data_IF_243314933645
#
_entry.id   IF_243314933645
#
_cell.length_a   1.000
_cell.length_b   1.000
_cell.length_c   1.000
_cell.angle_alpha   90.00
_cell.angle_beta   90.00
_cell.angle_gamma   90.00
#
_symmetry.space_group_name_H-M   'P 1'
#
loop_
_entity.id
_entity.type
_entity.pdbx_description
1 polymer ?
#
# COMPACT_ATOMS: atom_id res chain seq x y z
N UNK A 1 -24.01 6.92 75.43
CA UNK A 1 -22.59 7.02 74.46
C UNK A 1 -23.72 6.82 73.18
N UNK A 2 -23.91 7.29 72.10
CA UNK A 2 -23.95 7.33 70.85
C UNK A 2 -23.12 7.51 70.09
N UNK A 3 -22.20 6.27 69.42
CA UNK A 3 -21.36 6.57 68.33
C UNK A 3 -21.94 7.21 67.38
N UNK A 4 -21.55 8.00 66.60
CA UNK A 4 -21.13 8.99 65.49
C UNK A 4 -20.43 8.73 64.33
N UNK A 5 -20.80 7.59 63.17
CA UNK A 5 -19.86 6.85 62.10
C UNK A 5 -20.25 8.11 61.01
N UNK A 6 -18.96 8.47 60.37
CA UNK A 6 -19.48 9.03 59.43
C UNK A 6 -19.41 8.14 58.13
N UNK A 7 -19.57 8.36 57.04
CA UNK A 7 -19.25 7.52 56.08
C UNK A 7 -19.21 8.45 54.97
N UNK A 8 -17.85 8.01 54.49
CA UNK A 8 -17.33 8.61 53.41
C UNK A 8 -17.19 7.76 51.87
N UNK A 9 -18.23 8.71 51.41
CA UNK A 9 -18.91 7.98 49.64
C UNK A 9 -17.89 8.88 49.18
N UNK A 10 -16.43 7.39 48.84
CA UNK A 10 -15.54 8.05 47.64
C UNK A 10 -15.88 7.07 45.98
N UNK A 11 -16.55 8.93 45.59
CA UNK A 11 -16.98 8.52 43.96
C UNK A 11 -15.66 7.84 43.34
N UNK A 12 -15.50 7.03 42.90
CA UNK A 12 -14.54 6.70 41.62
C UNK A 12 -14.85 7.05 40.40
N UNK A 13 -13.95 7.54 39.97
CA UNK A 13 -14.43 7.73 38.21
C UNK A 13 -13.66 6.32 37.53
N UNK A 14 -15.21 6.05 37.11
CA UNK A 14 -14.53 4.74 36.06
C UNK A 14 -14.10 5.62 34.85
N UNK A 15 -12.17 5.61 34.73
CA UNK A 15 -11.81 5.78 33.84
C UNK A 15 -12.32 3.93 32.89
N UNK A 16 -12.74 5.00 31.48
CA UNK A 16 -13.28 3.22 30.81
C UNK A 16 -11.84 3.39 29.62
N UNK A 17 -11.02 2.48 30.50
CA UNK A 17 -10.08 2.08 29.74
C UNK A 17 -10.77 1.90 28.03
N UNK A 18 -10.36 2.41 27.12
CA UNK A 18 -10.60 1.55 25.93
C UNK A 18 -9.66 0.79 25.50
N UNK A 19 -10.23 -0.57 25.79
CA UNK A 19 -9.42 -1.89 25.19
C UNK A 19 -9.02 -1.46 23.89
N UNK A 20 -8.04 -1.67 23.29
CA UNK A 20 -6.96 -1.86 21.99
C UNK A 20 -7.72 -3.57 21.70
N UNK A 21 -8.69 -3.73 20.87
CA UNK A 21 -9.03 -5.25 20.40
C UNK A 21 -7.47 -5.47 19.69
N UNK A 22 -7.21 -6.82 19.76
CA UNK A 22 -5.68 -7.57 19.70
C UNK A 22 -5.48 -7.22 18.10
N UNK A 23 -4.99 -6.11 18.11
CA UNK A 23 -4.22 -5.92 16.19
C UNK A 23 -4.17 -7.44 15.70
N UNK A 24 -5.34 -7.68 14.08
CA UNK A 24 -5.20 -9.16 13.90
C UNK A 24 -4.23 -8.44 13.09
N UNK A 25 -3.13 -8.20 13.40
CA UNK A 25 -1.33 -7.82 12.26
C UNK A 25 -0.84 -9.50 12.29
N UNK A 26 -0.25 -9.46 10.96
CA UNK A 26 -0.24 -10.73 10.13
C UNK A 26 1.09 -10.53 9.80
N UNK A 27 1.70 -11.42 9.64
CA UNK A 27 3.71 -11.79 9.37
C UNK A 27 3.73 -12.10 7.72
N UNK A 28 4.29 -11.68 7.33
CA UNK A 28 5.14 -12.09 5.88
C UNK A 28 6.37 -11.92 5.96
N UNK A 29 7.02 -12.76 5.42
CA UNK A 29 8.46 -13.38 5.43
C UNK A 29 8.79 -13.50 3.71
N UNK A 30 9.83 -12.81 3.41
CA UNK A 30 10.42 -12.97 1.95
C UNK A 30 12.12 -12.86 1.92
N UNK A 31 12.55 -14.13 1.50
CA UNK A 31 14.03 -13.53 0.98
C UNK A 31 14.26 -13.21 -0.34
N UNK A 32 15.18 -12.21 -0.48
CA UNK A 32 15.43 -11.43 -1.99
C UNK A 32 16.39 -10.96 -2.78
N UNK A 33 17.67 -11.55 -1.71
CA UNK A 33 19.41 -11.25 -1.91
C UNK A 33 19.52 -10.37 -0.82
N UNK A 34 20.27 -9.36 -0.62
CA UNK A 34 20.48 -8.64 0.06
C UNK A 34 19.30 -7.93 0.69
N UNK A 35 19.25 -8.20 2.34
CA UNK A 35 18.05 -7.33 2.49
C UNK A 35 17.83 -5.98 3.24
N UNK A 36 18.95 -5.12 2.82
CA UNK A 36 18.88 -3.71 2.38
C UNK A 36 18.41 -3.16 1.51
N UNK A 37 18.50 -3.80 0.10
CA UNK A 37 17.10 -3.54 -0.74
C UNK A 37 15.93 -4.08 -0.75
N UNK A 38 15.50 -4.60 0.19
CA UNK A 38 14.10 -5.42 0.36
C UNK A 38 13.44 -4.91 1.29
N UNK A 39 13.81 -4.03 2.40
CA UNK A 39 13.11 -2.95 3.31
C UNK A 39 12.00 -2.06 2.36
N UNK A 40 13.43 -1.09 1.77
CA UNK A 40 12.34 0.26 1.33
C UNK A 40 11.31 -0.16 0.60
N UNK A 41 10.93 -1.18 -0.31
CA UNK A 41 9.50 -1.54 -0.85
C UNK A 41 8.39 -1.77 -0.60
N UNK A 42 8.65 -2.01 0.71
CA UNK A 42 7.50 -2.18 1.73
C UNK A 42 7.17 -1.32 2.95
N UNK A 43 8.49 -1.26 3.33
CA UNK A 43 8.10 0.38 4.69
C UNK A 43 7.02 1.59 4.43
N UNK A 44 7.02 1.88 2.45
CA UNK A 44 6.17 3.34 2.52
C UNK A 44 4.70 2.70 2.29
N UNK A 45 4.51 1.56 2.36
CA UNK A 45 2.49 0.70 2.23
C UNK A 45 2.13 0.91 3.41
N UNK A 46 0.67 1.44 3.52
CA UNK A 46 -0.06 2.15 4.40
C UNK A 46 -0.89 0.50 4.61
N UNK A 47 -0.81 0.48 6.01
CA UNK A 47 -0.68 -0.96 6.49
C UNK A 47 0.57 -1.66 6.53
N UNK A 48 1.60 -1.49 6.36
CA UNK A 48 2.79 -2.20 6.89
C UNK A 48 3.26 -1.63 7.80
N UNK A 49 3.09 -1.90 9.24
CA UNK A 49 3.72 -1.49 10.53
C UNK A 49 5.68 -1.57 10.75
N UNK A 50 5.66 -2.64 10.24
CA UNK A 50 7.21 -2.76 10.81
C UNK A 50 7.78 -4.08 9.30
N UNK A 51 9.03 -3.37 8.80
CA UNK A 51 9.94 -4.40 7.83
C UNK A 51 10.78 -4.28 8.87
N UNK A 52 11.64 -5.64 8.93
CA UNK A 52 12.31 -6.47 10.32
C UNK A 52 13.55 -7.04 8.90
N UNK A 53 14.91 -6.39 8.95
CA UNK A 53 15.92 -7.09 8.28
C UNK A 53 16.47 -8.59 9.29
N UNK A 54 16.69 -9.51 8.91
CA UNK A 54 16.84 -10.80 9.24
C UNK A 54 17.58 -11.92 8.70
N UNK A 55 17.16 -13.00 9.37
CA UNK A 55 18.19 -14.29 9.09
C UNK A 55 17.08 -15.81 9.20
N UNK A 56 16.61 -16.41 8.46
CA UNK A 56 15.73 -17.41 8.42
C UNK A 56 15.55 -18.28 7.57
N UNK A 57 15.36 -19.78 7.50
CA UNK A 57 15.63 -20.78 6.79
C UNK A 57 16.41 -21.91 7.21
N UNK A 58 17.90 -21.28 7.68
CA UNK A 58 18.58 -22.75 8.38
C UNK A 58 18.57 -22.93 9.48
N UNK A 59 19.72 -23.87 10.64
CA UNK A 59 19.83 -24.35 11.59
C UNK A 59 20.44 -23.66 12.33
N UNK A 60 20.28 -24.39 13.67
CA UNK A 60 21.12 -23.41 14.88
C UNK A 60 19.93 -22.25 14.79
N UNK A 61 21.27 -21.61 16.52
CA UNK A 61 20.28 -20.65 16.71
C UNK A 61 20.93 -19.55 16.81
N UNK A 62 20.49 -18.43 16.63
CA UNK A 62 21.09 -16.66 17.40
C UNK A 62 22.34 -16.60 16.18
N UNK A 63 21.49 -17.08 14.68
CA UNK A 63 22.71 -16.29 13.82
C UNK A 63 23.33 -14.54 13.66
N UNK A 64 24.55 -14.55 13.48
CA UNK A 64 24.63 -13.23 13.42
C UNK A 64 25.12 -12.94 11.39
N UNK A 65 25.78 -11.53 11.42
CA UNK A 65 26.15 -11.34 10.09
C UNK A 65 27.35 -11.93 9.79
N UNK A 66 28.09 -12.45 10.72
CA UNK A 66 29.38 -12.90 10.13
C UNK A 66 29.38 -14.88 10.18
N UNK A 67 27.78 -15.42 10.20
CA UNK A 67 27.83 -16.80 10.42
C UNK A 67 26.79 -17.44 10.15
N UNK A 68 25.51 -16.45 9.85
CA UNK A 68 24.56 -17.09 9.23
C UNK A 68 24.28 -17.69 8.23
N UNK A 69 25.07 -16.97 6.76
CA UNK A 69 25.29 -18.23 5.98
C UNK A 69 26.08 -19.63 6.15
N UNK A 70 26.63 -19.67 6.92
CA UNK A 70 27.20 -21.33 6.81
C UNK A 70 26.48 -22.11 8.04
N UNK A 71 25.53 -21.79 8.50
CA UNK A 71 24.40 -22.07 9.65
C UNK A 71 23.29 -21.93 8.53
N UNK A 72 23.86 -21.73 6.87
CA UNK A 72 22.27 -22.22 6.01
C UNK A 72 21.32 -21.42 6.38
N UNK A 73 21.26 -19.82 6.87
CA UNK A 73 20.56 -19.03 6.44
C UNK A 73 20.26 -18.49 4.88
N UNK A 74 18.96 -18.07 5.27
CA UNK A 74 19.05 -16.64 3.72
C UNK A 74 18.73 -15.17 4.41
N UNK A 75 19.09 -14.30 3.36
CA UNK A 75 19.03 -12.69 3.84
C UNK A 75 17.07 -12.85 3.69
N UNK A 76 16.52 -12.36 4.86
CA UNK A 76 14.95 -12.27 4.49
C UNK A 76 14.75 -10.77 5.16
N UNK A 77 13.76 -10.52 4.81
CA UNK A 77 13.08 -9.47 5.73
C UNK A 77 12.11 -10.03 6.47
N UNK A 78 11.43 -9.67 7.80
CA UNK A 78 9.58 -9.73 8.49
C UNK A 78 8.70 -8.70 8.16
N UNK A 79 7.38 -8.55 7.26
CA UNK A 79 6.81 -7.53 7.51
C UNK A 79 5.51 -8.07 8.48
N UNK A 80 5.35 -6.98 9.18
CA UNK A 80 4.46 -6.50 9.76
C UNK A 80 3.40 -5.92 8.98
N UNK A 81 2.15 -6.72 8.90
CA UNK A 81 0.98 -5.71 8.33
C UNK A 81 -0.58 -5.78 8.88
N UNK A 82 -1.21 -5.03 8.77
CA UNK A 82 -2.90 -4.82 8.52
C UNK A 82 -3.74 -5.88 7.78
N UNK A 83 -3.93 -6.98 8.02
CA UNK A 83 -4.66 -7.30 6.65
C UNK A 83 -5.73 -6.64 6.42
N UNK A 84 -6.42 -5.55 6.90
CA UNK A 84 -7.55 -4.96 6.36
C UNK A 84 -7.44 -3.72 5.51
N UNK A 85 -6.11 -3.37 5.84
CA UNK A 85 -5.48 -2.43 4.82
C UNK A 85 -4.68 -2.97 3.83
N UNK A 86 -3.72 -3.95 4.15
CA UNK A 86 -2.80 -4.44 2.97
C UNK A 86 -3.00 -5.61 2.87
N UNK A 87 -3.17 -6.82 1.83
CA UNK A 87 -3.48 -8.04 1.55
C UNK A 87 -1.74 -8.86 1.63
N UNK A 88 -1.86 -9.63 2.05
CA UNK A 88 -0.49 -10.35 1.27
C UNK A 88 -0.35 -10.45 -0.08
N UNK A 89 -1.32 -10.95 -0.51
CA UNK A 89 -1.14 -10.94 -2.23
C UNK A 89 -0.48 -9.43 -3.20
N UNK A 90 -0.75 -8.36 -2.29
CA UNK A 90 -0.07 -7.02 -2.53
C UNK A 90 1.12 -7.41 -2.10
N UNK A 91 1.54 -7.61 -0.89
CA UNK A 91 2.75 -8.05 -0.45
C UNK A 91 3.94 -8.66 -1.69
N UNK A 92 3.81 -9.89 -2.34
CA UNK A 92 3.95 -10.89 -3.03
C UNK A 92 4.15 -10.20 -4.63
N UNK A 93 3.03 -9.11 -5.13
CA UNK A 93 3.63 -8.27 -6.10
C UNK A 93 4.06 -7.51 -6.26
N UNK A 94 4.81 -7.20 -5.42
CA UNK A 94 5.57 -6.21 -4.80
C UNK A 94 7.31 -6.81 -4.55
N UNK A 95 7.24 -7.84 -4.17
CA UNK A 95 8.11 -9.27 -3.74
C UNK A 95 8.55 -9.45 -4.84
N UNK A 96 7.77 -9.80 -6.41
CA UNK A 96 7.84 -10.19 -7.52
C UNK A 96 8.42 -9.47 -8.07
N UNK A 97 8.52 -8.12 -7.76
CA UNK A 97 9.03 -6.93 -9.03
C UNK A 97 10.40 -6.62 -8.25
N UNK A 98 11.06 -6.76 -6.95
CA UNK A 98 11.94 -6.65 -6.40
C UNK A 98 13.63 -7.45 -6.64
N UNK A 99 13.12 -8.86 -7.11
CA UNK A 99 13.92 -9.94 -7.47
C UNK A 99 14.05 -10.22 -8.99
N UNK A 100 15.54 -11.23 -9.43
CA UNK A 100 15.12 -11.99 -10.36
C UNK A 100 14.38 -13.58 -10.01
N UNK A 101 13.33 -13.54 -10.48
CA UNK A 101 12.39 -15.15 -10.07
C UNK A 101 13.41 -15.92 -10.54
N UNK A 102 14.07 -16.09 -11.58
CA UNK A 102 14.90 -16.75 -12.17
C UNK A 102 16.10 -17.51 -11.85
N UNK A 103 17.14 -16.54 -10.80
CA UNK A 103 17.92 -16.46 -10.79
C UNK A 103 18.54 -17.68 -9.44
N UNK A 104 18.75 -19.17 -9.71
CA UNK A 104 19.33 -20.04 -9.00
C UNK A 104 20.80 -19.84 -7.92
N UNK A 105 21.58 -18.81 -8.43
CA UNK A 105 22.69 -18.81 -7.72
C UNK A 105 22.93 -17.62 -6.74
N UNK A 106 21.41 -16.67 -6.37
CA UNK A 106 22.02 -15.86 -5.51
C UNK A 106 20.51 -14.87 -6.18
N UNK A 107 21.15 -13.12 -6.00
CA UNK A 107 20.48 -12.25 -6.67
C UNK A 107 21.32 -11.16 -6.88
N UNK A 108 21.16 -11.15 -8.44
CA UNK A 108 22.11 -10.07 -8.75
C UNK A 108 23.32 -10.13 -8.98
N UNK A 109 24.49 -9.08 -8.16
CA UNK A 109 25.86 -9.44 -8.14
C UNK A 109 25.84 -10.14 -6.17
N UNK A 110 25.16 -10.14 -5.46
CA UNK A 110 24.83 -10.78 -4.33
C UNK A 110 24.70 -12.89 -4.77
N UNK A 111 25.78 -13.43 -4.00
CA UNK A 111 25.96 -14.49 -4.83
C UNK A 111 26.06 -15.78 -3.98
N UNK A 112 25.37 -16.71 -4.21
CA UNK A 112 25.60 -17.74 -2.85
C UNK A 112 24.26 -17.99 -2.44
N UNK A 113 24.10 -19.13 -1.67
CA UNK A 113 22.62 -20.09 -1.79
C UNK A 113 21.84 -18.85 -0.31
N UNK A 114 22.85 -18.22 0.52
CA UNK A 114 22.15 -17.14 1.03
C UNK A 114 21.60 -15.87 1.06
N UNK A 115 21.79 -15.67 -0.53
CA UNK A 115 20.90 -14.61 -1.16
C UNK A 115 20.00 -15.15 -2.09
N UNK A 116 19.61 -16.39 -1.77
CA UNK A 116 18.90 -17.03 -3.04
C UNK A 116 17.77 -16.23 -2.41
N UNK A 117 16.09 -16.08 -3.29
CA UNK A 117 14.93 -15.89 -3.22
C UNK A 117 14.26 -16.70 -2.85
N UNK A 118 13.45 -16.81 -1.77
CA UNK A 118 11.89 -17.64 -1.19
C UNK A 118 10.98 -16.86 -0.61
N UNK A 119 9.92 -17.58 -0.69
CA UNK A 119 8.73 -17.35 0.23
C UNK A 119 8.36 -18.16 1.39
N UNK A 120 8.68 -17.29 2.56
CA UNK A 120 8.48 -18.60 3.86
C UNK A 120 7.06 -18.01 4.31
N UNK A 121 5.79 -19.24 3.90
CA UNK A 121 4.39 -19.14 4.40
C UNK A 121 4.18 -19.59 6.03
N UNK A 122 3.14 -18.42 6.53
CA UNK A 122 3.14 -18.76 8.26
C UNK A 122 2.21 -19.79 8.57
N UNK A 123 1.28 -19.63 7.26
CA UNK A 123 0.33 -20.98 7.24
C UNK A 123 -0.26 -20.98 5.86
N UNK A 124 -1.45 -21.88 5.80
CA UNK A 124 -1.79 -22.63 4.99
C UNK A 124 -2.39 -21.70 3.26
N UNK A 125 -3.14 -20.65 4.06
CA UNK A 125 -3.59 -19.42 3.31
C UNK A 125 -2.26 -18.80 2.23
N UNK A 126 -1.37 -18.89 3.26
CA UNK A 126 0.02 -17.71 2.43
C UNK A 126 -0.04 -18.91 1.57
N UNK A 127 0.46 -19.96 1.73
CA UNK A 127 1.09 -20.91 1.23
C UNK A 127 -0.26 -21.34 -0.36
N UNK A 128 -1.08 -21.21 -0.56
CA UNK A 128 -2.30 -20.98 -1.67
C UNK A 128 -1.56 -19.79 -2.21
N UNK A 129 -1.53 -19.04 -1.65
CA UNK A 129 -1.54 -17.29 -2.49
C UNK A 129 -0.28 -17.33 -3.28
N UNK A 130 0.72 -17.72 -2.22
CA UNK A 130 2.24 -17.71 -2.90
C UNK A 130 2.53 -18.48 -3.95
N UNK A 131 1.58 -19.88 -3.66
CA UNK A 131 1.51 -20.95 -5.09
C UNK A 131 0.63 -20.17 -6.44
N UNK A 132 -0.46 -19.73 -6.23
CA UNK A 132 -1.05 -18.94 -7.42
C UNK A 132 -0.35 -17.91 -7.46
N UNK A 133 0.13 -17.02 -6.78
CA UNK A 133 0.63 -16.19 -7.30
C UNK A 133 2.22 -16.62 -8.45
N UNK A 134 2.84 -17.38 -8.15
CA UNK A 134 4.22 -18.12 -8.66
C UNK A 134 3.30 -18.19 -10.10
N UNK A 135 2.77 -19.45 -9.76
CA UNK A 135 2.36 -19.83 -11.17
C UNK A 135 1.67 -18.55 -12.11
N UNK A 136 0.77 -17.24 -11.42
CA UNK A 136 0.67 -16.36 -12.10
C UNK A 136 1.66 -15.82 -12.95
N UNK A 137 2.60 -15.18 -12.04
CA UNK A 137 3.80 -14.97 -12.79
C UNK A 137 4.39 -15.79 -13.68
N UNK A 138 4.76 -16.94 -13.66
CA UNK A 138 5.22 -17.95 -14.73
C UNK A 138 4.36 -17.86 -16.19
N UNK A 139 3.09 -17.68 -15.74
CA UNK A 139 2.04 -17.65 -17.06
C UNK A 139 2.21 -16.58 -17.91
N UNK A 140 2.41 -15.54 -17.51
CA UNK A 140 2.80 -14.01 -17.99
C UNK A 140 4.00 -14.25 -18.92
N UNK A 141 4.80 -15.45 -19.35
CA UNK A 141 5.97 -14.97 -20.35
C UNK A 141 6.92 -13.85 -19.99
N UNK A 142 7.28 -13.59 -18.97
CA UNK A 142 7.73 -12.54 -18.43
C UNK A 142 9.67 -12.83 -18.54
N UNK A 143 9.55 -14.33 -18.32
CA UNK A 143 11.02 -14.35 -18.22
C UNK A 143 10.63 -15.89 -18.81
N UNK A 144 12.21 -15.94 -19.57
CA UNK A 144 12.83 -16.91 -20.57
C UNK A 144 12.75 -18.30 -19.60
N UNK A 145 13.59 -17.95 -18.31
CA UNK A 145 13.59 -19.29 -17.41
C UNK A 145 12.43 -19.14 -16.81
N UNK A 146 12.58 -20.91 -16.11
CA UNK A 146 11.58 -21.07 -14.91
C UNK A 146 11.74 -20.21 -13.81
N UNK A 147 11.12 -19.93 -13.03
CA UNK A 147 11.11 -19.09 -11.77
C UNK A 147 11.59 -20.25 -10.95
N UNK A 148 12.45 -20.08 -10.52
CA UNK A 148 13.00 -20.51 -9.09
C UNK A 148 13.31 -20.32 -7.59
N UNK A 149 12.09 -19.43 -7.44
CA UNK A 149 11.90 -19.01 -6.23
C UNK A 149 11.06 -19.97 -5.04
N UNK A 150 11.45 -20.37 -4.04
CA UNK A 150 11.64 -21.32 -3.25
C UNK A 150 9.89 -20.93 -2.41
N UNK A 151 9.13 -21.74 -2.09
CA UNK A 151 8.39 -21.30 -1.01
C UNK A 151 8.40 -22.18 0.15
N UNK A 152 8.70 -21.91 1.41
CA UNK A 152 9.29 -22.85 2.08
C UNK A 152 8.03 -22.56 3.24
N UNK A 153 7.95 -23.27 4.16
CA UNK A 153 6.94 -23.26 5.33
C UNK A 153 8.11 -22.26 6.52
N UNK A 154 7.33 -21.29 7.38
CA UNK A 154 7.99 -20.33 7.49
C UNK A 154 8.91 -20.90 9.38
N UNK A 155 9.99 -20.80 9.20
CA UNK A 155 10.85 -21.24 10.40
C UNK A 155 11.12 -19.79 11.15
N UNK A 156 11.99 -20.27 12.69
CA UNK A 156 12.47 -19.21 13.62
C UNK A 156 12.87 -18.34 12.82
N UNK A 157 12.45 -16.60 12.83
CA UNK A 157 13.26 -15.72 12.41
C UNK A 157 14.16 -14.61 13.28
N UNK A 158 15.36 -14.22 12.90
CA UNK A 158 16.79 -13.80 13.40
C UNK A 158 16.76 -12.57 13.23
N UNK A 159 15.95 -11.47 14.34
CA UNK A 159 16.78 -10.11 13.82
C UNK A 159 18.21 -10.00 13.48
N UNK A 160 18.72 -8.95 12.60
CA UNK A 160 19.73 -8.84 11.93
C UNK A 160 19.57 -7.58 13.14
N UNK A 161 21.34 -7.69 13.16
CA UNK A 161 21.99 -6.52 13.70
C UNK A 161 21.77 -5.21 13.76
N UNK A 162 21.26 -4.16 15.27
CA UNK A 162 20.44 -2.73 14.86
C UNK A 162 21.40 -2.26 13.69
N UNK A 163 22.51 -2.48 13.38
CA UNK A 163 23.59 -1.30 11.93
C UNK A 163 22.61 -1.90 10.48
N UNK A 164 21.61 -2.89 10.55
CA UNK A 164 21.44 -3.49 9.52
C UNK A 164 20.04 -2.90 9.10
N UNK A 165 19.24 -2.72 10.36
CA UNK A 165 17.80 -2.22 9.96
C UNK A 165 18.01 -1.03 9.17
N UNK A 166 17.39 -0.41 8.97
CA UNK A 166 16.65 0.96 7.69
C UNK A 166 17.80 1.27 7.63
N UNK A 167 19.01 0.61 6.50
CA UNK A 167 19.83 0.70 6.34
C UNK A 167 20.21 1.64 4.79
N UNK A 168 19.17 1.92 4.11
CA UNK A 168 19.04 2.66 3.35
C UNK A 168 19.01 4.05 3.34
N UNK A 169 17.80 4.31 4.83
CA UNK A 169 18.02 5.35 5.33
C UNK A 169 19.24 5.88 6.26
N UNK A 170 19.53 5.29 7.37
CA UNK A 170 20.63 5.25 7.81
C UNK A 170 22.28 5.66 7.00
N UNK A 171 22.19 4.88 6.24
CA UNK A 171 23.28 4.88 5.16
C UNK A 171 23.20 5.11 3.52
N UNK A 172 22.54 6.30 3.19
CA UNK A 172 21.85 6.06 2.04
C UNK A 172 22.85 6.81 0.82
N UNK A 173 24.14 7.23 0.86
CA UNK A 173 25.46 7.17 0.00
C UNK A 173 26.01 6.03 -0.06
N UNK A 174 26.41 5.23 0.93
CA UNK A 174 27.04 4.19 0.23
C UNK A 174 25.42 2.79 0.24
N UNK A 175 24.19 3.26 0.80
CA UNK A 175 23.29 2.34 -0.34
C UNK A 175 22.88 2.66 -1.59
N UNK A 176 23.10 3.79 -2.13
CA UNK A 176 22.90 4.11 -3.35
C UNK A 176 24.41 3.57 -4.16
N UNK A 177 24.80 3.52 -3.58
CA UNK A 177 26.65 3.43 -4.58
C UNK A 177 26.22 1.77 -4.67
N UNK A 178 25.87 0.85 -3.70
CA UNK A 178 25.78 -0.17 -3.88
C UNK A 178 24.54 -0.91 -4.95
N UNK A 179 23.99 -0.49 -4.54
CA UNK A 179 22.48 -0.72 -4.99
C UNK A 179 22.56 -0.01 -6.84
N UNK A 180 23.12 0.77 -7.01
CA UNK A 180 23.09 1.49 -8.60
C UNK A 180 24.44 0.05 -9.21
N UNK A 181 25.49 -0.36 -8.32
CA UNK A 181 26.33 -1.01 -8.37
C UNK A 181 26.12 -2.67 -8.89
N UNK A 182 25.02 -2.98 -8.12
CA UNK A 182 24.33 -4.56 -8.04
C UNK A 182 23.37 -4.81 -9.32
N UNK A 183 23.11 -3.98 -9.79
CA UNK A 183 22.54 -4.50 -11.44
C UNK A 183 21.01 -4.55 -10.99
N UNK A 184 20.87 -5.10 -10.20
CA UNK A 184 19.10 -5.00 -9.53
C UNK A 184 18.10 -3.84 -10.36
N UNK A 185 18.24 -2.46 -10.48
CA UNK A 185 17.95 -1.55 -11.07
C UNK A 185 17.78 -1.98 -12.39
N UNK A 186 18.99 -1.98 -13.15
CA UNK A 186 18.99 -2.59 -14.29
C UNK A 186 18.06 -3.41 -14.86
N UNK A 187 18.20 -4.72 -14.40
CA UNK A 187 17.20 -5.80 -14.42
C UNK A 187 15.66 -5.75 -14.45
N UNK A 188 15.62 -4.80 -12.79
CA UNK A 188 13.86 -4.35 -12.90
C UNK A 188 13.65 -4.18 -13.93
N UNK A 189 14.30 -2.58 -14.13
CA UNK A 189 13.78 -1.79 -15.13
C UNK A 189 13.23 -2.45 -16.44
N UNK A 190 14.42 -2.91 -17.15
CA UNK A 190 14.75 -4.06 -18.19
C UNK A 190 13.21 -4.80 -18.41
N UNK A 191 12.48 -5.68 -17.70
CA UNK A 191 11.39 -6.55 -17.37
C UNK A 191 10.01 -5.49 -17.02
N UNK A 192 10.32 -4.31 -16.50
CA UNK A 192 8.53 -4.28 -15.65
C UNK A 192 8.63 -3.48 -16.59
N UNK A 193 9.64 -2.53 -17.25
CA UNK A 193 8.51 -1.18 -17.71
C UNK A 193 8.44 -1.84 -19.34
N UNK A 194 8.83 -2.57 -19.85
CA UNK A 194 8.22 -3.41 -21.18
C UNK A 194 7.27 -4.54 -20.95
N UNK A 195 7.11 -4.92 -19.97
CA UNK A 195 6.32 -5.69 -19.69
C UNK A 195 4.46 -5.13 -19.59
N UNK A 196 3.41 -5.98 -19.97
CA UNK A 196 2.27 -5.90 -19.94
C UNK A 196 2.23 -5.51 -18.49
N UNK A 197 1.34 -4.21 -18.41
CA UNK A 197 0.75 -4.14 -16.74
C UNK A 197 0.48 -5.43 -16.57
N UNK A 198 0.40 -5.94 -15.59
CA UNK A 198 -0.39 -7.17 -14.78
C UNK A 198 -1.99 -6.94 -14.98
N UNK A 199 -3.09 -7.96 -14.27
CA UNK A 199 -3.90 -7.74 -14.14
C UNK A 199 -3.83 -7.74 -12.94
N UNK A 200 -4.03 -6.78 -12.09
CA UNK A 200 -4.14 -6.01 -10.87
C UNK A 200 -4.80 -6.52 -9.92
N UNK A 201 -4.26 -7.28 -8.74
CA UNK A 201 -4.77 -8.30 -8.00
C UNK A 201 -6.16 -7.60 -7.19
N UNK A 202 -6.09 -5.76 -7.46
CA UNK A 202 -7.16 -5.36 -6.74
C UNK A 202 -8.43 -5.30 -7.67
N UNK A 203 -8.34 -6.07 -9.06
CA UNK A 203 -9.65 -6.33 -9.55
C UNK A 203 -10.69 -6.76 -8.66
N UNK A 204 -10.25 -7.59 -7.97
CA UNK A 204 -10.75 -8.73 -6.92
C UNK A 204 -12.26 -7.94 -6.16
N UNK A 205 -11.41 -7.01 -5.61
CA UNK A 205 -11.84 -5.68 -4.68
C UNK A 205 -12.57 -4.65 -5.62
N UNK A 206 -12.29 -3.84 -6.55
CA UNK A 206 -13.22 -3.32 -7.21
C UNK A 206 -14.02 -3.64 -8.13
N UNK A 207 -15.28 -3.34 -8.77
CA UNK A 207 -15.96 -3.44 -9.25
C UNK A 207 -15.39 -2.84 -11.01
N UNK A 208 -15.71 -3.74 -12.07
CA UNK A 208 -15.10 -3.21 -13.59
C UNK A 208 -15.10 -2.04 -13.76
N UNK A 209 -16.03 -1.02 -13.39
CA UNK A 209 -16.27 0.14 -13.94
C UNK A 209 -15.69 0.86 -12.80
N UNK A 210 -14.94 1.06 -11.24
CA UNK A 210 -13.76 0.87 -10.92
C UNK A 210 -12.67 0.95 -11.34
N UNK A 211 -12.49 -0.25 -11.66
CA UNK A 211 -11.22 -0.42 -12.06
C UNK A 211 -10.73 0.18 -13.65
N UNK A 212 -12.00 -0.16 -14.05
CA UNK A 212 -12.04 1.22 -15.56
C UNK A 212 -10.93 2.20 -15.56
N UNK A 213 -12.10 2.98 -14.72
CA UNK A 213 -11.75 4.32 -14.24
C UNK A 213 -10.44 4.42 -13.46
N UNK A 214 -10.25 3.94 -12.75
CA UNK A 214 -8.98 4.27 -11.51
C UNK A 214 -7.68 3.70 -12.43
N UNK A 215 -7.70 2.71 -13.21
CA UNK A 215 -6.78 2.18 -13.63
C UNK A 215 -6.30 2.55 -15.10
N UNK A 216 -7.85 2.15 -16.11
CA UNK A 216 -7.52 2.17 -17.64
C UNK A 216 -7.92 4.13 -17.93
N UNK A 217 -7.89 4.69 -17.17
CA UNK A 217 -8.22 6.41 -17.57
C UNK A 217 -9.71 5.76 -18.27
N UNK A 218 -10.35 5.38 -17.60
CA UNK A 218 -11.41 5.26 -18.10
C UNK A 218 -12.58 6.38 -17.56
N UNK A 219 -13.87 6.76 -18.42
CA UNK A 219 -15.15 7.55 -17.73
C UNK A 219 -16.03 6.68 -17.25
N UNK A 220 -16.77 6.88 -16.32
CA UNK A 220 -18.08 6.41 -16.34
C UNK A 220 -19.36 6.79 -16.77
N UNK A 221 -20.38 6.29 -17.11
CA UNK A 221 -21.82 6.98 -17.83
C UNK A 221 -22.08 8.54 -17.00
N UNK A 222 -22.23 9.77 -17.58
CA UNK A 222 -22.85 10.41 -16.95
C UNK A 222 -24.62 10.47 -16.06
N UNK A 223 -24.50 11.18 -15.21
CA UNK A 223 -25.72 10.73 -14.28
C UNK A 223 -25.80 8.99 -14.24
N UNK A 224 -25.75 8.52 -14.42
CA UNK A 224 -25.79 7.17 -14.38
C UNK A 224 -24.26 6.62 -12.99
N UNK A 225 -24.26 7.17 -11.94
CA UNK A 225 -23.30 6.57 -10.88
C UNK A 225 -23.28 6.93 -9.65
N UNK A 226 -23.08 6.97 -8.60
CA UNK A 226 -23.26 6.78 -7.36
C UNK A 226 -23.19 8.19 -6.67
N UNK A 227 -22.69 9.04 -7.15
CA UNK A 227 -22.38 10.79 -6.22
C UNK A 227 -22.86 11.95 -6.95
N UNK A 228 -22.91 11.85 -8.35
CA UNK A 228 -23.53 12.76 -8.99
C UNK A 228 -24.19 13.64 -8.23
N UNK A 229 -25.61 13.09 -7.54
CA UNK A 229 -26.88 14.02 -6.71
C UNK A 229 -26.17 13.67 -5.29
N UNK A 230 -25.34 12.98 -5.06
CA UNK A 230 -25.57 12.90 -3.39
C UNK A 230 -25.00 14.11 -2.61
N UNK A 231 -25.92 14.49 -1.85
CA UNK A 231 -25.91 16.00 -0.64
C UNK A 231 -25.58 15.50 0.71
N UNK A 232 -25.33 14.38 0.82
CA UNK A 232 -24.80 13.71 2.33
C UNK A 232 -23.20 14.83 2.31
N UNK A 233 -23.52 14.97 3.93
CA UNK A 233 -22.08 15.39 4.36
C UNK A 233 -21.13 14.45 4.97
N UNK A 234 -20.20 15.26 4.29
CA UNK A 234 -18.73 13.97 4.50
C UNK A 234 -17.81 14.09 3.56
N UNK A 235 -16.63 12.98 3.58
CA UNK A 235 -15.57 13.27 2.57
C UNK A 235 -15.69 12.17 1.48
N UNK A 236 -14.65 12.83 0.34
CA UNK A 236 -14.73 11.62 -0.39
C UNK A 236 -13.02 11.07 -0.63
N UNK A 237 -13.25 9.98 -0.77
CA UNK A 237 -11.60 9.31 -0.63
C UNK A 237 -11.29 8.55 -1.65
N UNK A 238 -10.13 8.47 -1.76
CA UNK A 238 -9.75 7.55 -2.74
C UNK A 238 -10.47 5.86 -2.64
N UNK A 239 -11.20 5.33 -3.73
CA UNK A 239 -11.47 3.99 -3.35
C UNK A 239 -10.29 3.19 -3.29
N UNK A 240 -8.99 3.44 -3.66
CA UNK A 240 -7.74 2.59 -3.67
C UNK A 240 -7.08 2.95 -3.00
N UNK A 241 -6.56 3.53 -2.28
CA UNK A 241 -5.70 4.20 -1.09
C UNK A 241 -6.32 4.58 -0.13
N UNK A 242 -7.80 4.84 0.28
CA UNK A 242 -8.70 5.35 1.06
C UNK A 242 -7.80 6.75 1.39
N UNK A 243 -6.87 7.75 0.99
CA UNK A 243 -6.35 9.00 0.85
C UNK A 243 -7.77 10.33 0.80
N UNK A 244 -7.71 11.08 1.41
CA UNK A 244 -8.97 12.15 1.44
C UNK A 244 -8.64 13.18 0.04
N UNK A 245 -9.79 13.48 -0.78
CA UNK A 245 -9.73 13.80 -1.83
C UNK A 245 -10.45 15.21 -2.09
N UNK A 246 -11.44 14.97 -1.79
CA UNK A 246 -12.93 16.62 -1.19
C UNK A 246 -13.51 15.61 -0.62
N UNK A 247 -14.22 17.16 -0.37
CA UNK A 247 -15.24 17.35 0.64
C UNK A 247 -16.24 17.93 -0.06
N UNK A 248 -17.58 17.31 0.71
CA UNK A 248 -19.11 18.28 0.49
C UNK A 248 -19.09 19.17 0.48
N UNK A 249 -18.95 20.01 1.42
CA UNK A 249 -18.60 21.25 1.18
C UNK A 249 -17.96 22.63 -0.01
N UNK A 250 -17.00 21.55 -0.80
CA UNK A 250 -16.47 21.82 -1.97
C UNK A 250 -17.85 21.09 -3.41
N UNK A 251 -18.05 20.16 -2.69
CA UNK A 251 -19.21 19.79 -4.04
C UNK A 251 -20.54 20.84 -4.51
N UNK A 252 -20.33 20.69 -5.25
CA UNK A 252 -21.34 21.65 -6.17
C UNK A 252 -22.15 20.98 -7.25
N UNK A 253 -23.41 21.18 -7.80
CA UNK A 253 -24.12 21.09 -8.84
C UNK A 253 -23.56 21.80 -10.19
N UNK A 254 -23.03 20.85 -11.04
CA UNK A 254 -22.58 21.37 -12.18
C UNK A 254 -23.57 21.15 -13.53
N UNK A 255 -24.44 20.17 -13.39
CA UNK A 255 -25.40 20.16 -14.65
C UNK A 255 -24.33 18.65 -15.41
N UNK A 256 -23.20 18.66 -15.21
CA UNK A 256 -22.35 17.54 -16.28
C UNK A 256 -22.73 16.36 -15.84
N UNK A 257 -23.44 16.03 -14.68
CA UNK A 257 -23.58 14.58 -14.84
C UNK A 257 -22.47 13.80 -13.68
N UNK A 258 -21.70 14.52 -13.30
CA UNK A 258 -20.59 13.81 -12.81
C UNK A 258 -20.39 14.81 -11.12
N UNK A 259 -19.78 14.13 -10.09
CA UNK A 259 -19.39 14.98 -8.96
C UNK A 259 -18.46 15.56 -9.37
N UNK A 260 -19.04 17.03 -8.65
CA UNK A 260 -18.08 18.22 -9.18
C UNK A 260 -17.81 18.79 -8.04
N UNK A 261 -16.50 19.64 -7.75
CA UNK A 261 -15.43 20.19 -6.56
C UNK A 261 -15.22 21.45 -7.44
N UNK A 262 -14.95 22.49 -6.07
CA UNK A 262 -14.60 23.59 -6.68
C UNK A 262 -13.14 23.97 -6.23
N UNK A 263 -12.46 22.76 -5.74
CA UNK A 263 -10.97 22.35 -4.80
C UNK A 263 -11.01 21.29 -4.45
N UNK A 264 -9.85 20.64 -3.94
CA UNK A 264 -9.37 19.36 -3.33
C UNK A 264 -9.50 19.63 -2.00
N UNK A 265 -9.77 18.57 -1.10
CA UNK A 265 -9.68 18.71 0.65
C UNK A 265 -8.31 19.10 0.86
N UNK A 266 -7.34 18.16 0.51
CA UNK A 266 -6.34 18.68 0.81
C UNK A 266 -5.57 18.59 -0.69
N UNK A 267 -4.85 19.67 -1.27
CA UNK A 267 -4.17 19.90 -1.80
C UNK A 267 -2.62 18.98 -2.55
N UNK A 268 -2.42 18.14 -1.71
CA UNK A 268 -1.38 17.40 -1.71
C UNK A 268 -1.67 15.87 -2.34
N UNK A 269 -2.78 15.87 -2.20
CA UNK A 269 -3.39 14.59 -1.82
C UNK A 269 -3.56 14.37 -4.11
N UNK A 270 -3.56 15.63 -4.49
CA UNK A 270 -3.76 15.38 -5.99
C UNK A 270 -2.68 15.73 -6.58
N UNK A 271 -2.68 14.62 -7.71
CA UNK A 271 -1.54 14.98 -8.86
C UNK A 271 -2.77 16.01 -10.13
N UNK A 272 -2.23 16.63 -10.93
CA UNK A 272 -2.59 17.68 -12.23
C UNK A 272 -1.41 17.20 -13.32
N UNK A 273 -1.80 16.35 -14.06
CA UNK A 273 -1.24 16.10 -15.03
C UNK A 273 -1.62 16.79 -16.69
N UNK A 274 -1.17 17.11 -17.46
CA UNK A 274 -1.58 17.44 -18.81
C UNK A 274 -1.71 16.41 -19.90
N UNK A 275 -3.28 16.87 -20.10
CA UNK A 275 -3.87 15.34 -21.06
C UNK A 275 -3.90 16.04 -22.31
N UNK A 276 -3.41 15.45 -23.22
CA UNK A 276 -3.48 15.80 -24.70
C UNK A 276 -3.93 15.17 -25.89
N UNK A 277 -4.64 13.81 -25.25
CA UNK A 277 -5.80 12.98 -25.82
C UNK A 277 -6.89 13.61 -26.64
N UNK A 278 -7.80 13.28 -27.81
CA UNK A 278 -8.44 13.54 -28.09
C UNK A 278 -8.43 15.10 -28.91
N UNK A 279 -7.53 15.40 -29.10
CA UNK A 279 -7.08 16.88 -29.49
C UNK A 279 -7.51 18.15 -28.63
N UNK A 280 -7.80 18.15 -27.66
CA UNK A 280 -8.17 19.06 -26.70
C UNK A 280 -7.20 19.12 -25.30
N UNK A 281 -6.74 20.30 -24.97
CA UNK A 281 -5.87 20.61 -24.05
C UNK A 281 -6.48 20.30 -22.79
N UNK A 282 -6.96 19.39 -21.82
CA UNK A 282 -7.16 19.11 -20.61
C UNK A 282 -6.11 19.04 -19.72
N UNK A 283 -6.57 19.02 -18.22
CA UNK A 283 -5.72 18.95 -16.71
C UNK A 283 -6.53 17.79 -16.43
N UNK A 284 -5.76 16.79 -16.87
CA UNK A 284 -5.92 15.27 -15.99
C UNK A 284 -5.68 15.28 -14.18
N UNK A 285 -6.77 14.75 -13.64
CA UNK A 285 -6.40 14.77 -11.89
C UNK A 285 -6.26 13.70 -11.53
N UNK A 286 -5.24 12.83 -10.84
CA UNK A 286 -4.89 11.87 -10.05
C UNK A 286 -5.13 11.95 -8.70
N UNK A 287 -4.84 10.36 -8.21
CA UNK A 287 -4.92 10.70 -6.63
C UNK A 287 -3.56 10.50 -6.53
N UNK A 288 -2.48 10.63 -5.32
CA UNK A 288 -1.03 11.28 -5.11
C UNK A 288 -0.28 9.52 -4.74
N UNK A 289 -1.61 8.66 -3.66
CA UNK A 289 -0.73 7.47 -3.36
C UNK A 289 -0.93 6.51 -4.11
N UNK A 290 -1.62 6.94 -4.49
CA UNK A 290 -2.37 5.18 -5.43
C UNK A 290 -2.24 5.30 -6.92
N UNK A 291 -1.94 6.52 -7.30
CA UNK A 291 -1.83 7.01 -8.81
C UNK A 291 -3.45 6.85 -9.92
N UNK A 292 -4.31 6.51 -8.82
CA UNK A 292 -5.35 6.39 -9.30
C UNK A 292 -6.53 7.50 -10.62
N UNK A 293 -6.96 7.16 -11.57
CA UNK A 293 -7.52 8.44 -12.56
C UNK A 293 -8.90 8.37 -11.61
N UNK A 294 -8.83 10.31 -11.54
CA UNK A 294 -9.99 10.58 -10.56
C UNK A 294 -10.67 11.26 -12.00
N UNK A 295 -10.62 12.29 -12.37
CA UNK A 295 -11.39 12.57 -13.72
C UNK A 295 -10.25 13.92 -14.37
N UNK A 296 -10.93 15.30 -14.30
CA UNK A 296 -9.92 16.02 -14.83
C UNK A 296 -10.60 17.68 -14.33
N UNK A 297 -9.96 18.39 -14.44
CA UNK A 297 -10.42 19.90 -13.94
C UNK A 297 -10.25 20.55 -15.10
N UNK A 298 -11.20 21.79 -15.16
CA UNK A 298 -11.66 22.53 -15.88
C UNK A 298 -11.87 24.06 -15.36
N UNK A 299 -11.60 25.09 -16.13
CA UNK A 299 -11.49 26.73 -15.22
C UNK A 299 -12.83 27.32 -15.97
N UNK A 300 -14.03 26.69 -15.95
CA UNK A 300 -15.44 26.70 -15.92
C UNK A 300 -16.19 26.42 -14.61
N UNK A 301 -15.57 26.60 -13.37
CA UNK A 301 -16.40 26.56 -11.92
C UNK A 301 -16.90 28.02 -11.73
N UNK A 302 -17.76 27.82 -10.56
CA UNK A 302 -18.10 28.86 -9.52
C UNK A 302 -17.27 29.61 -9.27
N UNK A 303 -16.98 31.05 -8.96
CA UNK A 303 -15.95 31.54 -7.93
C UNK A 303 -16.46 31.19 -6.24
N UNK A 304 -15.25 31.37 -5.83
CA UNK A 304 -14.51 32.00 -5.98
C UNK A 304 -12.88 31.51 -6.40
N UNK A 305 -13.09 29.92 -6.85
CA UNK A 305 -11.60 29.43 -7.31
C UNK A 305 -11.90 29.52 -9.20
N UNK A 306 -12.97 29.39 -9.86
CA UNK A 306 -13.37 29.38 -10.91
C UNK A 306 -13.04 28.06 -11.76
N UNK A 307 -12.62 27.24 -10.72
CA UNK A 307 -12.70 25.70 -11.20
C UNK A 307 -13.30 24.23 -10.80
N UNK A 308 -13.50 23.80 -11.94
CA UNK A 308 -14.21 22.27 -11.92
C UNK A 308 -14.27 21.08 -11.80
N UNK A 309 -13.33 20.51 -10.53
CA UNK A 309 -12.79 19.12 -10.36
C UNK A 309 -14.28 18.34 -10.59
N UNK A 310 -13.95 17.25 -12.08
CA UNK A 310 -15.06 16.84 -12.57
C UNK A 310 -14.63 15.66 -12.32
N UNK A 311 -15.07 14.83 -11.22
CA UNK A 311 -14.59 13.49 -11.18
C UNK A 311 -15.48 12.50 -11.13
N UNK A 312 -14.77 10.56 -11.65
CA UNK A 312 -15.68 9.81 -11.19
C UNK A 312 -16.07 9.25 -9.93
N UNK A 313 -17.10 9.04 -9.63
CA UNK A 313 -17.98 8.44 -8.68
C UNK A 313 -17.26 7.23 -8.54
N UNK A 314 -17.25 6.38 -9.68
CA UNK A 314 -16.13 4.81 -9.47
C UNK A 314 -14.74 5.52 -9.05
N UNK A 315 -13.89 6.09 -9.21
CA UNK A 315 -12.83 6.54 -8.44
C UNK A 315 -12.69 7.00 -6.95
N UNK A 316 -14.20 7.51 -6.13
CA UNK A 316 -14.53 7.73 -4.97
C UNK A 316 -15.03 6.14 -3.87
N UNK A 317 -14.50 6.42 -2.88
CA UNK A 317 -15.63 6.44 -1.41
C UNK A 317 -16.00 7.46 -0.46
N UNK A 318 -17.62 7.22 -0.44
CA UNK A 318 -18.23 8.33 0.48
C UNK A 318 -17.98 7.62 1.66
N UNK A 319 -17.15 9.00 2.60
CA UNK A 319 -17.72 8.38 3.95
C UNK A 319 -18.24 10.14 4.92
N UNK A 320 -19.53 9.48 5.03
CA UNK A 320 -20.55 10.40 5.84
C UNK A 320 -20.27 10.48 6.94
N UNK A 321 -19.97 11.73 7.61
CA UNK A 321 -19.71 12.29 8.79
C UNK A 321 -19.71 12.15 9.90
N UNK A 322 -20.60 11.32 10.22
CA UNK A 322 -20.98 9.92 11.60
C UNK A 322 -20.01 8.98 11.40
N UNK A 323 -19.79 8.59 10.10
CA UNK A 323 -18.33 7.25 10.46
C UNK A 323 -17.16 8.04 10.43
N UNK A 324 -16.92 9.05 9.78
CA UNK A 324 -15.55 9.67 9.80
C UNK A 324 -14.48 9.18 10.95
N UNK A 325 -14.89 9.59 12.38
CA UNK A 325 -14.57 9.28 13.26
C UNK A 325 -13.89 7.67 13.56
N UNK A 326 -14.88 6.65 13.31
CA UNK A 326 -14.62 5.52 13.47
C UNK A 326 -14.12 4.99 12.51
N UNK A 327 -13.38 5.48 11.02
CA UNK A 327 -13.15 5.12 9.64
C UNK A 327 -11.65 6.19 9.80
N UNK A 328 -11.10 6.74 10.51
CA UNK A 328 -9.70 7.54 10.98
C UNK A 328 -9.73 8.67 10.07
N UNK A 329 -10.44 8.95 9.92
CA UNK A 329 -10.93 10.92 9.43
C UNK A 329 -11.19 11.67 10.08
N UNK A 330 -11.14 11.74 11.67
CA UNK A 330 -11.69 12.59 12.80
C UNK A 330 -10.93 13.92 12.42
N UNK A 331 -10.11 13.77 11.88
CA UNK A 331 -9.27 15.22 11.31
C UNK A 331 -10.19 16.38 10.82
N UNK A 332 -10.85 15.72 9.94
CA UNK A 332 -11.63 16.80 8.95
C UNK A 332 -12.89 16.39 9.60
N UNK A 333 -13.44 16.38 10.85
CA UNK A 333 -14.76 16.54 10.87
C UNK A 333 -15.06 17.91 11.67
N UNK A 334 -14.34 18.86 11.82
CA UNK A 334 -13.98 19.86 12.38
C UNK A 334 -14.57 21.07 11.16
N UNK A 335 -14.63 20.56 9.95
CA UNK A 335 -15.20 21.35 9.02
C UNK A 335 -16.40 21.45 8.65
N UNK A 336 -17.48 19.95 9.31
CA UNK A 336 -18.51 20.33 9.12
C UNK A 336 -19.39 20.65 10.33
N UNK A 337 -18.67 21.06 11.50
CA UNK A 337 -19.55 21.30 12.91
C UNK A 337 -19.38 23.08 12.40
N UNK A 338 -20.33 23.77 12.48
CA UNK A 338 -20.72 24.88 12.36
C UNK A 338 -20.57 25.69 13.64
#
# INVERSE_FOLDING_TARGET
>A
MIALTVMLTIYGSADADASDSPSNMRKATFAGGCFWCMEKPFQEIDGVTEVISGYTGGKGDDPTYEDYAQKGHLEAIEIRFDPAKVSYDNLLDIFWRQIDPTDAGGQFVDRGYHYSSAIFYNDEEQRLIAEKSKKALQSRGLFSKPIVTQLLPASRFFPAEDYHQDYYKNNPIRYMYYRNGSGRDRFLKGIWEKAPKAPDSRKNKLTEMQYKVTRQDGTEPPFDNEYWDNKRQGIYVDINSGEPLFSSIDKFDSGTGWPSFTRPLVADNILEKKDRRLFMERIEVRSRKADSHLGHVFKDGPPPTGLRYCINSAALRFIPVEEMEREGYGEFIKLFIK
#
